data_IF_700767274608
#
_entry.id   IF_700767274608
#
_cell.length_a   1.000
_cell.length_b   1.000
_cell.length_c   1.000
_cell.angle_alpha   90.00
_cell.angle_beta   90.00
_cell.angle_gamma   90.00
#
_symmetry.space_group_name_H-M   'P 1'
#
loop_
_entity.id
_entity.type
_entity.pdbx_description
1 polymer ?
#
# COMPACT_ATOMS: atom_id res chain seq x y z
N UNK A 1 25.48 -8.69 -0.72
CA UNK A 1 24.40 -8.65 -1.89
C UNK A 1 25.16 -9.50 -2.92
N UNK A 2 24.54 -10.61 -3.51
CA UNK A 2 25.17 -11.08 -4.92
C UNK A 2 23.97 -10.22 -5.98
N UNK A 3 25.22 -9.80 -6.37
CA UNK A 3 24.41 -9.19 -7.92
C UNK A 3 23.92 -10.24 -9.09
N UNK A 4 22.52 -10.05 -8.98
CA UNK A 4 21.52 -11.27 -10.07
C UNK A 4 22.68 -11.33 -10.93
N UNK A 5 22.55 -12.57 -11.61
CA UNK A 5 22.99 -13.19 -13.10
C UNK A 5 22.45 -13.65 -13.67
N UNK A 6 21.04 -13.50 -13.17
CA UNK A 6 19.94 -14.48 -14.17
C UNK A 6 18.84 -13.15 -14.03
N UNK A 7 18.03 -13.26 -15.10
CA UNK A 7 17.05 -12.89 -14.93
C UNK A 7 15.81 -13.08 -13.90
N UNK A 8 15.84 -14.47 -13.79
CA UNK A 8 15.33 -15.03 -12.77
C UNK A 8 15.61 -14.93 -11.23
N UNK A 9 16.77 -14.23 -11.42
CA UNK A 9 17.67 -13.73 -9.67
C UNK A 9 16.88 -12.05 -9.17
N UNK A 10 17.15 -11.62 -10.87
CA UNK A 10 16.78 -10.01 -11.19
C UNK A 10 15.22 -9.62 -10.52
N UNK A 11 14.36 -10.99 -11.05
CA UNK A 11 12.78 -11.12 -10.92
C UNK A 11 12.48 -10.61 -9.37
N UNK A 12 13.21 -12.09 -9.20
CA UNK A 12 13.15 -12.36 -7.24
C UNK A 12 13.62 -11.31 -6.41
N UNK A 13 14.60 -10.25 -7.24
CA UNK A 13 15.40 -9.11 -5.86
C UNK A 13 14.55 -8.40 -5.85
N UNK A 14 13.72 -7.76 -7.42
CA UNK A 14 12.61 -7.23 -6.96
C UNK A 14 11.72 -7.06 -6.42
N UNK A 15 11.10 -8.40 -6.18
CA UNK A 15 9.79 -9.16 -5.89
C UNK A 15 9.96 -8.86 -3.84
N UNK A 16 10.92 -9.61 -3.56
CA UNK A 16 11.54 -9.38 -2.57
C UNK A 16 12.03 -8.07 -1.65
N UNK A 17 12.01 -7.22 -2.32
CA UNK A 17 12.45 -5.90 -2.08
C UNK A 17 11.26 -4.95 -2.11
N UNK A 18 10.23 -5.16 -3.18
CA UNK A 18 8.71 -4.88 -3.10
C UNK A 18 8.29 -5.49 -1.75
N UNK A 19 8.41 -7.12 -1.17
CA UNK A 19 7.82 -7.44 0.02
C UNK A 19 8.10 -6.72 1.17
N UNK A 20 9.44 -6.45 0.97
CA UNK A 20 9.43 -4.91 2.39
C UNK A 20 9.11 -3.83 2.29
N UNK A 21 9.00 -3.24 1.38
CA UNK A 21 8.37 -1.71 1.02
C UNK A 21 6.96 -1.85 1.00
N UNK A 22 6.06 -2.86 0.72
CA UNK A 22 4.74 -2.32 0.66
C UNK A 22 4.30 -2.28 2.29
N UNK A 23 4.57 -3.23 2.82
CA UNK A 23 4.26 -3.03 4.36
C UNK A 23 4.11 -1.47 5.11
N UNK A 24 5.61 -1.13 4.29
CA UNK A 24 5.56 0.23 4.93
C UNK A 24 5.06 1.33 4.48
N UNK A 25 4.93 1.00 3.08
CA UNK A 25 3.55 2.20 2.93
C UNK A 25 2.34 1.72 3.02
N UNK A 26 1.40 0.88 3.60
CA UNK A 26 0.57 0.53 3.88
C UNK A 26 0.87 1.12 5.23
N UNK A 27 1.25 0.97 6.50
CA UNK A 27 1.74 1.47 7.64
C UNK A 27 1.14 2.86 7.52
N UNK A 28 2.52 3.54 6.92
CA UNK A 28 1.63 4.84 6.51
C UNK A 28 0.77 5.56 6.07
N UNK A 29 0.41 4.67 4.93
CA UNK A 29 -0.99 5.01 4.72
C UNK A 29 -2.35 5.05 5.20
N UNK A 30 -2.05 4.40 6.28
CA UNK A 30 -3.32 3.67 7.49
C UNK A 30 -2.90 4.91 8.56
N UNK A 31 -1.83 5.41 8.39
CA UNK A 31 -1.75 6.39 9.40
C UNK A 31 -1.89 7.38 9.18
N UNK A 32 -2.03 7.63 8.06
CA UNK A 32 -2.38 9.01 6.99
C UNK A 32 -3.94 8.99 7.28
N UNK A 33 -4.42 8.35 6.95
CA UNK A 33 -5.98 7.82 6.93
C UNK A 33 -6.40 8.12 8.43
N UNK A 34 -6.09 7.25 9.15
CA UNK A 34 -6.71 7.54 10.73
C UNK A 34 -6.35 9.27 11.41
N UNK A 35 -5.05 10.00 10.78
CA UNK A 35 -5.20 11.46 11.04
C UNK A 35 -6.02 12.19 10.02
N UNK A 36 -6.03 12.10 9.28
CA UNK A 36 -7.16 12.50 8.18
C UNK A 36 -8.97 12.72 8.46
N UNK A 37 -9.21 11.39 9.02
CA UNK A 37 -10.49 11.47 9.77
C UNK A 37 -10.31 11.92 11.11
N UNK A 38 -9.30 11.67 12.32
CA UNK A 38 -9.23 12.40 13.16
C UNK A 38 -9.38 13.55 12.85
N UNK A 39 -8.78 15.01 11.93
CA UNK A 39 -8.47 15.92 11.60
C UNK A 39 -9.82 17.12 11.51
N UNK A 40 -10.96 15.93 10.41
CA UNK A 40 -11.94 16.05 10.03
C UNK A 40 -12.95 15.72 10.63
N UNK A 41 -13.45 15.09 11.62
CA UNK A 41 -14.34 14.78 12.32
C UNK A 41 -13.91 15.36 13.67
N UNK A 42 -12.82 15.59 14.07
CA UNK A 42 -13.01 15.25 15.42
C UNK A 42 -11.99 16.78 15.81
N UNK A 43 -11.08 17.45 15.13
CA UNK A 43 -10.42 18.88 15.16
C UNK A 43 -11.46 19.46 14.32
N UNK A 44 -11.98 19.21 13.37
CA UNK A 44 -12.51 20.58 12.61
C UNK A 44 -14.35 19.67 12.52
N UNK A 45 -14.93 19.43 13.21
CA UNK A 45 -15.85 19.08 13.07
C UNK A 45 -17.63 19.69 13.13
N UNK A 46 -17.20 21.01 13.42
CA UNK A 46 -18.48 22.27 13.09
C UNK A 46 -18.07 22.88 11.59
N UNK A 47 -16.92 22.01 10.66
CA UNK A 47 -16.96 22.94 9.18
C UNK A 47 -17.07 21.20 8.56
N UNK A 48 -18.48 21.91 7.49
CA UNK A 48 -18.94 21.39 6.63
C UNK A 48 -18.10 20.70 5.52
N UNK A 49 -17.44 21.39 5.23
CA UNK A 49 -16.19 21.58 4.54
C UNK A 49 -15.14 21.27 4.48
N UNK A 50 -14.46 21.01 6.01
CA UNK A 50 -13.49 19.91 6.28
C UNK A 50 -13.82 18.53 6.21
N UNK A 51 -15.55 18.00 6.54
CA UNK A 51 -16.24 16.49 6.62
C UNK A 51 -16.12 16.79 4.95
N UNK A 52 -16.52 17.36 3.92
CA UNK A 52 -16.23 16.80 2.68
C UNK A 52 -15.38 16.66 1.80
N UNK A 53 -13.84 17.24 2.65
CA UNK A 53 -12.43 16.58 2.26
C UNK A 53 -12.16 14.90 3.06
N UNK A 54 -12.74 15.05 4.33
CA UNK A 54 -12.63 13.78 5.05
C UNK A 54 -12.63 12.55 4.18
N UNK A 55 -14.24 12.99 3.45
CA UNK A 55 -14.75 11.83 2.53
C UNK A 55 -14.33 11.48 1.50
N UNK A 56 -12.96 12.34 0.80
CA UNK A 56 -12.41 12.05 -0.15
C UNK A 56 -11.15 11.37 0.34
N UNK A 57 -10.25 11.67 1.55
CA UNK A 57 -9.64 11.43 1.37
C UNK A 57 -9.49 10.05 2.22
N UNK A 58 -11.03 9.58 2.83
CA UNK A 58 -11.59 8.08 3.15
C UNK A 58 -11.65 7.55 1.92
N UNK A 59 -11.68 8.08 0.80
CA UNK A 59 -11.76 7.42 -0.55
C UNK A 59 -10.40 7.10 -1.36
N UNK A 60 -9.50 7.59 -0.77
CA UNK A 60 -8.08 7.25 -1.64
C UNK A 60 -7.44 6.19 -0.82
N UNK A 61 -7.63 6.50 0.74
CA UNK A 61 -7.54 5.56 1.28
C UNK A 61 -8.14 4.10 0.97
N UNK A 62 -9.41 3.47 0.58
CA UNK A 62 -9.68 2.54 0.18
C UNK A 62 -8.91 2.60 -1.02
N UNK A 63 -9.08 3.07 -2.09
CA UNK A 63 -8.28 2.94 -3.76
C UNK A 63 -6.46 2.62 -2.95
N UNK A 64 -6.12 3.14 -1.94
CA UNK A 64 -4.94 2.62 -1.45
C UNK A 64 -5.10 0.95 -1.30
N UNK A 65 -5.94 0.69 -0.31
CA UNK A 65 -5.68 -0.51 0.31
C UNK A 65 -6.17 -1.53 -1.05
N UNK A 66 -7.08 -1.09 -1.52
CA UNK A 66 -6.80 -2.22 -2.59
C UNK A 66 -6.06 -2.48 -3.82
N UNK A 67 -5.27 -1.34 -4.00
CA UNK A 67 -4.39 -1.67 -4.92
C UNK A 67 -3.37 -2.40 -3.84
N UNK A 68 -2.76 -1.85 -2.72
CA UNK A 68 -1.84 -2.75 -2.01
C UNK A 68 -2.30 -4.29 -1.82
N UNK A 69 -3.71 -4.92 -1.53
CA UNK A 69 -3.79 -5.72 -1.69
C UNK A 69 -3.73 -6.69 -2.73
N UNK A 70 -3.63 -5.97 -3.79
CA UNK A 70 -3.96 -6.70 -5.18
C UNK A 70 -2.51 -6.85 -5.64
N UNK A 71 -1.95 -6.03 -5.18
CA UNK A 71 -0.15 -6.46 -5.23
C UNK A 71 0.40 -7.53 -4.62
N UNK A 72 -0.33 -7.85 -3.23
CA UNK A 72 0.14 -9.12 -2.27
C UNK A 72 -0.22 -10.31 -3.60
N UNK A 73 -1.11 -10.15 -3.90
CA UNK A 73 -2.55 -11.44 -4.86
C UNK A 73 -0.98 -11.82 -6.56
N UNK A 74 -0.78 -10.66 -7.18
CA UNK A 74 0.14 -10.36 -7.74
C UNK A 74 1.21 -11.24 -7.50
N UNK A 75 1.71 -10.68 -6.20
CA UNK A 75 3.31 -11.33 -5.69
C UNK A 75 2.91 -13.06 -5.75
N UNK A 76 2.20 -13.32 -5.42
CA UNK A 76 1.95 -14.99 -4.91
C UNK A 76 1.90 -15.64 -6.16
N UNK A 77 1.15 -14.91 -7.14
CA UNK A 77 0.92 -15.68 -8.45
C UNK A 77 2.33 -15.99 -9.14
N UNK A 78 2.71 -14.32 -9.18
CA UNK A 78 4.25 -14.62 -9.87
C UNK A 78 5.37 -15.29 -9.21
N UNK A 79 5.54 -15.56 -7.75
CA UNK A 79 6.41 -16.40 -7.34
C UNK A 79 5.82 -17.89 -7.40
N UNK A 80 5.02 -18.61 -7.57
CA UNK A 80 4.15 -19.52 -7.54
C UNK A 80 4.35 -20.14 -9.02
N UNK A 81 4.11 -19.19 -10.31
CA UNK A 81 4.32 -19.24 -11.58
C UNK A 81 5.57 -19.18 -12.31
N UNK A 82 6.37 -18.73 -11.54
CA UNK A 82 7.70 -17.87 -11.99
C UNK A 82 8.85 -19.12 -11.29
N UNK A 83 8.75 -19.24 -9.92
CA UNK A 83 9.29 -20.15 -9.33
C UNK A 83 9.16 -21.39 -8.61
N UNK A 84 7.60 -21.85 -8.54
CA UNK A 84 7.57 -23.26 -8.67
C UNK A 84 6.94 -23.38 -7.04
N UNK A 85 7.27 -21.96 -6.17
CA UNK A 85 7.39 -22.22 -4.83
C UNK A 85 5.80 -21.77 -3.84
#
# INVERSE_FOLDING_TARGET
>A
MRTPTTFAELVSFLIETLSLVIPLIFGLTLLFIIWKIVDSWIISGGDATKISEGKQYALIGIIALVIMSSIWGILQILRHSLFGL
#
